data_IF_135170552139
#
_entry.id   IF_135170552139
#
_cell.length_a   1.000
_cell.length_b   1.000
_cell.length_c   1.000
_cell.angle_alpha   90.00
_cell.angle_beta   90.00
_cell.angle_gamma   90.00
#
_symmetry.space_group_name_H-M   'P 1'
#
loop_
_entity.id
_entity.type
_entity.pdbx_description
1 polymer ?
#
# COMPACT_ATOMS: atom_id res chain seq x y z
N UNK A 1 -2.47 -8.08 16.51
CA UNK A 1 -1.91 -8.16 18.00
C UNK A 1 -1.45 -9.67 18.36
N UNK A 2 -0.68 -10.38 18.66
CA UNK A 2 -0.14 -11.63 19.57
C UNK A 2 -0.67 -11.58 20.76
N UNK A 3 -1.54 -11.98 21.52
CA UNK A 3 -1.13 -12.02 23.31
C UNK A 3 -0.90 -13.42 23.98
N UNK A 4 -0.25 -13.68 24.72
CA UNK A 4 0.18 -15.01 25.78
C UNK A 4 0.47 -15.01 26.84
N UNK A 5 -0.74 -15.52 27.54
CA UNK A 5 -0.26 -15.41 29.17
C UNK A 5 0.05 -16.77 29.87
N UNK A 6 0.63 -16.76 30.72
CA UNK A 6 1.26 -17.82 31.14
C UNK A 6 0.90 -17.94 33.01
N UNK A 7 1.14 -19.39 33.21
CA UNK A 7 0.80 -19.46 34.75
C UNK A 7 2.01 -20.45 35.14
N UNK A 8 2.40 -20.21 35.86
CA UNK A 8 3.23 -21.01 37.14
C UNK A 8 2.77 -21.86 38.30
N UNK A 9 2.21 -23.28 38.46
CA UNK A 9 1.12 -23.97 39.33
C UNK A 9 2.56 -24.02 40.88
N UNK A 10 1.52 -24.08 41.97
CA UNK A 10 2.55 -24.60 42.83
C UNK A 10 3.67 -26.02 43.01
N UNK A 11 2.87 -26.73 42.02
CA UNK A 11 3.67 -28.11 41.55
C UNK A 11 4.76 -28.22 40.24
N UNK A 12 4.95 -26.70 40.45
CA UNK A 12 6.16 -26.90 39.51
C UNK A 12 5.81 -26.73 37.98
N UNK A 13 4.65 -26.58 37.40
CA UNK A 13 3.97 -26.98 36.08
C UNK A 13 3.66 -25.89 35.65
N UNK A 14 4.49 -25.36 34.56
CA UNK A 14 3.56 -23.79 33.83
C UNK A 14 2.73 -24.53 32.55
N UNK A 15 1.23 -23.79 32.96
CA UNK A 15 0.25 -23.57 32.03
C UNK A 15 0.66 -22.21 30.88
N UNK A 16 0.56 -22.57 29.63
CA UNK A 16 0.14 -21.31 28.57
C UNK A 16 -0.75 -21.29 27.37
N UNK A 17 -1.21 -20.08 27.17
CA UNK A 17 -2.15 -19.92 26.46
C UNK A 17 -1.72 -19.09 25.70
N UNK A 18 -1.97 -18.49 24.52
CA UNK A 18 -2.24 -17.57 23.22
C UNK A 18 -3.87 -17.10 22.37
N UNK A 19 -3.77 -16.05 22.09
CA UNK A 19 -4.99 -15.53 21.48
C UNK A 19 -4.16 -14.63 20.66
N UNK A 20 -4.60 -14.76 19.09
CA UNK A 20 -4.43 -13.37 17.74
C UNK A 20 -5.57 -12.79 18.08
N UNK A 21 -5.84 -10.93 17.86
CA UNK A 21 -6.78 -10.35 17.76
C UNK A 21 -5.49 -9.15 16.99
N UNK A 22 -7.06 -9.68 15.67
CA UNK A 22 -6.78 -8.59 14.63
C UNK A 22 -7.48 -7.06 15.29
N UNK A 23 -6.15 -6.25 14.90
CA UNK A 23 -6.14 -4.69 15.37
C UNK A 23 -6.51 -3.56 14.06
N UNK A 24 -7.13 -2.60 13.80
CA UNK A 24 -7.09 -1.59 13.09
C UNK A 24 -5.73 -1.36 12.53
N UNK A 25 -5.59 -1.34 10.89
CA UNK A 25 -4.42 -0.60 10.48
C UNK A 25 -4.24 1.09 11.01
N UNK A 26 -3.95 1.74 11.54
CA UNK A 26 -3.74 2.96 11.96
C UNK A 26 -2.44 3.53 11.77
N UNK A 27 -2.23 4.53 11.43
CA UNK A 27 -1.19 5.56 11.27
C UNK A 27 -1.30 6.24 12.80
N UNK A 28 -0.21 6.30 13.62
CA UNK A 28 0.00 7.25 14.95
C UNK A 28 0.17 8.47 14.40
N UNK A 29 0.39 8.86 13.75
CA UNK A 29 0.72 10.69 12.73
C UNK A 29 -0.28 10.55 12.40
N UNK A 30 -1.15 11.43 12.92
CA UNK A 30 -2.75 11.91 12.22
C UNK A 30 -2.08 13.08 11.55
N UNK A 31 -2.99 13.26 10.33
CA UNK A 31 -2.78 14.04 8.86
C UNK A 31 -4.29 14.47 8.36
N UNK A 32 -4.33 15.34 8.12
CA UNK A 32 -5.80 15.34 7.42
C UNK A 32 -5.26 17.02 6.27
N UNK A 33 -6.43 17.05 5.24
CA UNK A 33 -6.19 17.75 4.03
C UNK A 33 -8.03 17.98 3.62
N UNK A 34 -7.92 19.93 4.13
CA UNK A 34 -8.92 20.02 3.62
C UNK A 34 -9.08 21.52 2.81
N UNK A 35 -9.89 21.13 2.54
CA UNK A 35 -10.06 22.54 0.91
C UNK A 35 -11.23 23.58 1.17
N UNK A 36 -10.76 24.48 0.91
CA UNK A 36 -12.01 25.84 1.67
C UNK A 36 -11.99 27.07 0.02
N UNK A 37 -12.60 27.23 -1.13
CA UNK A 37 -13.94 26.12 -0.53
C UNK A 37 -13.87 24.69 -1.33
N UNK A 38 -15.09 23.71 -0.81
CA UNK A 38 -14.62 22.60 -1.27
C UNK A 38 -15.21 22.07 -2.90
N UNK A 39 -15.69 23.05 -3.70
CA UNK A 39 -16.34 23.13 -4.92
C UNK A 39 -14.89 24.67 -5.61
N UNK A 40 -14.84 25.02 -6.81
CA UNK A 40 -14.55 26.04 -7.10
C UNK A 40 -14.31 26.35 -8.93
N UNK A 41 -14.73 27.22 -9.53
CA UNK A 41 -14.58 27.46 -10.73
C UNK A 41 -13.21 27.90 -11.40
N UNK A 42 -12.84 27.06 -12.49
CA UNK A 42 -11.76 27.58 -13.36
C UNK A 42 -11.08 28.72 -13.47
N UNK A 43 -9.83 28.52 -12.72
CA UNK A 43 -8.96 29.69 -12.44
C UNK A 43 -8.78 30.36 -10.93
N UNK A 44 -10.06 29.67 -10.32
CA UNK A 44 -10.47 30.29 -9.42
C UNK A 44 -9.33 30.45 -8.07
N UNK A 45 -8.67 31.05 -6.84
CA UNK A 45 -7.95 30.92 -5.82
C UNK A 45 -8.52 30.22 -4.76
N UNK A 46 -7.90 29.14 -4.13
CA UNK A 46 -8.32 28.21 -3.23
C UNK A 46 -7.00 27.74 -2.16
N UNK A 47 -8.02 27.49 -0.63
CA UNK A 47 -7.24 27.61 0.12
C UNK A 47 -6.91 25.91 0.28
N UNK A 48 -5.94 25.02 0.64
CA UNK A 48 -5.59 23.65 0.89
C UNK A 48 -5.01 24.01 2.06
N UNK A 49 -5.80 23.68 3.26
CA UNK A 49 -4.84 23.81 4.62
C UNK A 49 -4.84 22.22 4.89
N UNK A 50 -3.54 21.93 5.26
CA UNK A 50 -2.85 20.61 5.97
C UNK A 50 -2.69 20.80 7.20
N UNK A 51 -3.28 19.77 8.31
CA UNK A 51 -3.14 19.39 9.16
C UNK A 51 -2.02 18.53 9.72
N UNK A 52 -1.81 18.27 10.31
CA UNK A 52 -0.61 17.15 10.84
C UNK A 52 0.15 18.04 12.51
N UNK A 53 1.19 17.02 12.47
CA UNK A 53 2.17 17.30 13.87
C UNK A 53 2.91 18.31 13.37
N UNK A 54 3.63 19.16 14.54
CA UNK A 54 4.15 20.31 14.22
C UNK A 54 5.42 19.65 13.57
N UNK A 55 6.14 20.80 12.62
CA UNK A 55 7.68 20.43 11.99
C UNK A 55 7.70 18.89 11.19
N UNK A 56 6.48 18.82 10.92
CA UNK A 56 6.29 17.82 9.95
C UNK A 56 6.64 18.16 8.00
N UNK A 57 7.54 17.32 7.62
CA UNK A 57 7.24 17.82 6.20
C UNK A 57 6.09 16.72 5.16
N UNK A 58 5.69 17.00 4.51
CA UNK A 58 4.10 16.59 4.04
C UNK A 58 4.35 16.70 2.18
N UNK A 59 4.47 15.41 2.22
CA UNK A 59 3.93 15.00 0.35
C UNK A 59 2.12 15.22 -0.29
N UNK A 60 2.52 16.45 -0.86
CA UNK A 60 0.93 16.85 -1.77
C UNK A 60 1.07 16.20 -2.97
N UNK A 61 -0.03 15.72 -3.50
CA UNK A 61 -0.79 15.30 -5.03
C UNK A 61 -1.68 15.30 -5.37
N UNK A 62 -2.60 15.97 -6.31
CA UNK A 62 -3.47 15.94 -7.08
C UNK A 62 -3.92 15.74 -8.01
N UNK A 63 -4.62 15.00 -8.32
CA UNK A 63 -4.60 14.11 -9.88
C UNK A 63 -6.38 14.43 -10.43
N UNK A 64 -6.25 14.14 -11.17
CA UNK A 64 -7.37 14.29 -12.57
C UNK A 64 -8.18 12.28 -11.84
N UNK A 65 -9.47 12.59 -11.62
CA UNK A 65 -10.31 11.82 -11.88
C UNK A 65 -10.25 10.50 -13.04
N UNK A 66 -10.25 11.50 -14.04
CA UNK A 66 -9.94 10.67 -15.43
C UNK A 66 -9.08 10.01 -15.42
N UNK A 67 -7.59 10.38 -14.98
CA UNK A 67 -6.59 9.36 -15.11
C UNK A 67 -6.18 8.20 -14.09
N UNK A 68 -7.27 8.33 -12.93
CA UNK A 68 -7.35 7.62 -11.79
C UNK A 68 -8.61 6.26 -12.26
N UNK A 69 -9.17 6.71 -13.07
CA UNK A 69 -10.07 5.57 -13.70
C UNK A 69 -9.27 4.77 -14.89
N UNK A 70 -8.47 5.55 -15.91
CA UNK A 70 -7.20 5.36 -17.06
C UNK A 70 -6.22 3.80 -16.12
N UNK A 71 -5.96 4.48 -15.41
CA UNK A 71 -5.13 3.21 -14.02
C UNK A 71 -5.28 3.05 -13.04
N UNK A 72 -6.64 2.03 -12.42
CA UNK A 72 -6.44 2.20 -11.34
C UNK A 72 -5.73 1.51 -10.43
N UNK A 73 -5.17 1.65 -8.92
CA UNK A 73 -4.25 1.27 -8.22
C UNK A 73 -2.85 1.50 -8.42
N UNK A 74 -3.27 2.44 -8.91
CA UNK A 74 -1.45 3.46 -8.85
C UNK A 74 -1.25 4.41 -7.40
N UNK A 75 -2.31 4.94 -6.91
CA UNK A 75 -2.88 5.12 -5.92
C UNK A 75 -1.54 4.99 -4.70
N UNK A 76 -1.66 6.22 -3.65
CA UNK A 76 -1.24 5.96 -2.11
C UNK A 76 -2.31 4.86 -1.65
N UNK A 77 -1.94 3.80 -0.73
CA UNK A 77 -2.84 3.05 0.16
C UNK A 77 -2.38 2.62 1.29
N UNK A 78 -3.20 2.81 2.43
CA UNK A 78 -2.59 2.43 3.97
C UNK A 78 -2.10 0.70 4.10
N UNK A 79 -3.37 -0.02 3.34
CA UNK A 79 -3.09 -1.65 2.72
C UNK A 79 -1.48 -1.81 2.69
N UNK A 80 -1.80 -0.84 1.42
CA UNK A 80 -0.28 -1.27 0.44
C UNK A 80 0.83 -0.78 1.53
N UNK A 81 1.18 0.22 2.76
CA UNK A 81 2.13 0.89 3.23
C UNK A 81 2.07 -0.71 4.57
N UNK A 82 1.21 -0.73 4.82
CA UNK A 82 1.21 -1.81 5.92
C UNK A 82 2.27 -3.39 5.06
N UNK A 83 1.80 -3.66 3.64
CA UNK A 83 2.27 -4.90 2.85
C UNK A 83 3.64 -4.59 2.46
N UNK A 84 4.52 -3.56 2.73
CA UNK A 84 6.17 -3.25 2.66
C UNK A 84 6.66 -3.72 4.09
N UNK A 85 5.72 -3.78 5.65
CA UNK A 85 6.31 -4.15 6.38
C UNK A 85 7.01 -5.69 6.04
N UNK A 86 8.13 -5.90 6.72
CA UNK A 86 9.29 -7.16 6.38
C UNK A 86 8.67 -8.19 7.06
N UNK A 87 7.93 -8.14 8.77
CA UNK A 87 7.58 -8.64 9.17
C UNK A 87 6.34 -8.11 10.21
N UNK A 88 4.78 -8.52 9.63
CA UNK A 88 4.04 -8.45 9.93
C UNK A 88 3.47 -9.29 11.28
N UNK A 89 3.44 -10.40 11.56
CA UNK A 89 3.14 -11.27 12.94
C UNK A 89 4.68 -12.64 12.47
N UNK A 90 4.91 -13.09 13.66
CA UNK A 90 6.12 -14.38 14.34
C UNK A 90 5.43 -15.37 14.50
N UNK A 91 5.29 -16.78 13.44
CA UNK A 91 4.72 -17.94 14.09
C UNK A 91 5.29 -18.94 14.17
N UNK A 92 6.52 -19.01 14.04
CA UNK A 92 7.86 -19.85 13.96
C UNK A 92 9.06 -19.30 14.93
N UNK A 93 9.85 -19.91 15.11
CA UNK A 93 10.83 -20.18 15.48
C UNK A 93 11.84 -20.34 14.31
N UNK A 94 12.87 -19.98 14.01
CA UNK A 94 13.99 -21.00 13.19
C UNK A 94 14.55 -21.80 13.65
N UNK A 95 15.14 -22.67 13.00
CA UNK A 95 15.66 -24.24 13.22
C UNK A 95 16.74 -23.83 14.01
N UNK A 96 17.52 -23.15 13.47
CA UNK A 96 19.33 -22.20 13.66
C UNK A 96 19.30 -22.21 15.01
N UNK A 97 18.31 -21.83 16.22
CA UNK A 97 17.78 -21.56 17.44
C UNK A 97 16.94 -22.75 18.20
N UNK A 98 16.56 -23.77 17.72
CA UNK A 98 15.59 -24.27 18.38
C UNK A 98 16.49 -25.49 19.23
N UNK A 99 16.30 -25.66 20.18
CA UNK A 99 16.82 -26.22 21.43
C UNK A 99 17.17 -28.15 21.19
N UNK A 100 18.16 -28.64 21.17
CA UNK A 100 18.13 -30.41 20.66
C UNK A 100 17.46 -30.84 21.99
N UNK A 101 15.95 -31.87 21.45
CA UNK A 101 15.47 -32.85 22.72
C UNK A 101 15.97 -33.30 23.11
N UNK A 102 16.36 -33.98 24.26
CA UNK A 102 16.86 -34.86 25.21
C UNK A 102 15.48 -35.98 25.38
N UNK A 103 16.31 -36.97 24.77
CA UNK A 103 14.98 -38.29 25.38
C UNK A 103 14.78 -38.72 26.55
N UNK A 104 13.17 -38.97 27.09
CA UNK A 104 13.25 -39.37 28.31
C UNK A 104 13.55 -40.79 29.21
N UNK A 105 14.68 -40.95 29.75
CA UNK A 105 14.65 -42.10 30.27
C UNK A 105 13.90 -43.07 30.93
N UNK A 106 13.05 -43.85 30.36
CA UNK A 106 12.00 -44.74 30.77
C UNK A 106 12.40 -46.32 31.19
N UNK A 107 12.31 -46.61 32.47
CA UNK A 107 12.78 -47.88 33.34
C UNK A 107 11.35 -48.93 33.16
N UNK A 108 11.34 -50.49 33.08
CA UNK A 108 10.31 -51.35 32.69
C UNK A 108 9.61 -50.86 34.01
N UNK A 109 8.19 -50.71 33.83
CA UNK A 109 7.47 -51.28 34.90
C UNK A 109 5.92 -51.38 34.14
N UNK A 110 5.18 -52.51 35.06
CA UNK A 110 4.21 -53.38 34.01
C UNK A 110 3.40 -51.99 33.47
N UNK A 111 2.92 -52.49 32.16
CA UNK A 111 1.97 -51.63 31.15
C UNK A 111 1.76 -50.77 31.52
N UNK A 112 1.84 -49.52 31.68
CA UNK A 112 0.87 -48.01 31.12
C UNK A 112 0.96 -48.53 29.60
N UNK A 113 -0.30 -48.82 29.01
CA UNK A 113 -0.45 -48.17 27.78
C UNK A 113 -0.10 -46.75 27.75
N UNK A 114 0.60 -46.33 27.17
CA UNK A 114 0.22 -44.81 26.78
C UNK A 114 -0.78 -44.21 25.87
N UNK A 115 -1.19 -43.44 26.91
CA UNK A 115 -2.69 -42.81 26.74
C UNK A 115 -2.70 -41.75 25.40
N UNK A 116 -3.78 -43.33 24.09
CA UNK A 116 -3.91 -43.08 22.66
C UNK A 116 -4.73 -41.48 22.77
N UNK A 117 -3.88 -40.19 23.22
CA UNK A 117 -4.77 -39.07 22.92
C UNK A 117 -3.98 -38.07 21.59
N UNK A 118 -5.02 -39.05 20.77
CA UNK A 118 -5.12 -38.60 18.99
C UNK A 118 -5.00 -36.89 19.20
N UNK A 119 -5.05 -35.79 20.09
CA UNK A 119 -5.19 -34.56 19.89
C UNK A 119 -4.06 -33.82 20.51
N UNK A 120 -3.04 -33.14 19.77
CA UNK A 120 -2.02 -32.37 20.00
C UNK A 120 -2.70 -31.83 20.91
N UNK A 121 -2.62 -31.73 22.48
CA UNK A 121 -2.07 -30.99 23.97
C UNK A 121 -0.84 -30.49 23.10
N UNK A 122 -1.49 -28.67 23.20
CA UNK A 122 -0.21 -27.78 22.94
C UNK A 122 0.53 -27.68 24.41
N UNK A 123 1.72 -28.38 24.52
CA UNK A 123 2.69 -28.23 25.65
C UNK A 123 2.80 -27.12 25.78
N UNK A 124 3.13 -26.05 27.08
CA UNK A 124 3.41 -24.27 27.19
C UNK A 124 4.62 -24.14 26.01
N UNK A 125 5.63 -25.20 25.96
CA UNK A 125 6.58 -24.80 24.57
C UNK A 125 6.04 -24.80 23.70
N UNK A 126 5.08 -25.32 23.15
CA UNK A 126 4.46 -25.55 21.89
C UNK A 126 3.41 -23.81 21.55
N UNK A 127 3.17 -23.28 22.48
CA UNK A 127 2.11 -22.32 22.52
C UNK A 127 3.35 -20.85 22.34
N UNK A 128 4.42 -21.10 23.17
CA UNK A 128 5.98 -20.09 22.89
C UNK A 128 6.27 -20.20 21.72
N UNK A 129 6.59 -21.30 20.96
CA UNK A 129 7.01 -21.69 19.70
C UNK A 129 6.20 -21.05 18.85
N UNK A 130 5.00 -20.92 18.87
CA UNK A 130 3.57 -20.45 17.91
C UNK A 130 3.58 -18.95 17.93
N UNK A 131 3.82 -18.39 18.79
CA UNK A 131 4.06 -17.03 18.67
C UNK A 131 5.55 -16.57 18.50
N UNK A 132 6.52 -17.63 18.09
CA UNK A 132 8.09 -17.37 17.94
C UNK A 132 8.71 -16.86 18.98
N UNK A 133 8.64 -16.85 20.14
CA UNK A 133 9.41 -16.69 21.54
C UNK A 133 9.80 -17.72 21.82
N UNK A 134 11.29 -17.93 21.91
CA UNK A 134 12.31 -18.50 23.07
C UNK A 134 12.36 -18.59 24.01
N UNK A 135 12.24 -19.56 25.07
CA UNK A 135 12.06 -19.07 26.76
C UNK A 135 13.24 -19.76 27.11
N UNK A 136 13.85 -19.24 28.20
CA UNK A 136 15.04 -19.53 29.03
C UNK A 136 14.34 -20.01 30.47
N UNK A 137 13.86 -20.97 30.99
CA UNK A 137 13.55 -21.07 32.36
C UNK A 137 14.31 -22.84 32.84
N UNK A 138 13.87 -22.40 34.27
CA UNK A 138 14.48 -23.64 34.88
C UNK A 138 13.33 -25.25 35.17
N UNK A 139 12.36 -24.94 34.83
CA UNK A 139 10.93 -25.64 34.82
C UNK A 139 11.06 -26.51 33.31
N UNK A 140 10.14 -27.28 33.62
CA UNK A 140 9.70 -28.79 32.36
C UNK A 140 8.65 -27.73 31.52
N UNK A 141 8.79 -27.26 30.91
CA UNK A 141 7.95 -26.86 29.76
C UNK A 141 7.39 -27.72 28.73
N UNK A 142 8.42 -28.42 28.35
CA UNK A 142 8.34 -28.81 26.97
C UNK A 142 8.14 -30.41 27.11
N UNK A 143 6.85 -31.25 26.22
CA UNK A 143 6.82 -33.01 26.69
C UNK A 143 7.97 -33.11 26.02
N UNK A 144 8.16 -34.28 26.25
CA UNK A 144 9.31 -35.17 25.75
C UNK A 144 8.78 -35.85 24.74
N UNK A 145 9.39 -35.49 23.25
CA UNK A 145 9.02 -35.88 22.06
C UNK A 145 9.61 -37.44 22.03
N UNK A 146 10.36 -38.08 22.44
CA UNK A 146 10.95 -39.30 22.64
C UNK A 146 11.40 -39.93 23.86
N UNK A 147 11.46 -41.16 23.82
CA UNK A 147 11.70 -42.14 25.02
C UNK A 147 13.08 -42.95 24.72
N UNK A 148 13.66 -43.01 25.55
CA UNK A 148 15.01 -43.93 25.69
C UNK A 148 14.96 -45.19 26.35
N UNK A 149 14.99 -46.11 26.02
CA UNK A 149 14.75 -47.40 26.76
C UNK A 149 16.19 -48.18 26.20
N UNK A 150 16.80 -49.01 27.36
CA UNK A 150 17.26 -49.73 26.78
C UNK A 150 19.02 -49.55 26.34
N UNK A 151 19.10 -48.09 25.88
CA UNK A 151 20.17 -47.65 24.76
C UNK A 151 19.20 -47.52 23.86
N UNK A 152 18.07 -47.60 23.48
CA UNK A 152 17.78 -47.36 22.14
C UNK A 152 16.84 -46.45 22.32
N UNK A 153 16.57 -45.21 21.35
CA UNK A 153 15.44 -44.09 21.26
C UNK A 153 14.41 -43.99 20.12
N UNK A 154 13.08 -44.17 20.91
CA UNK A 154 11.96 -43.85 20.58
C UNK A 154 11.34 -42.81 19.99
N UNK A 155 11.16 -42.43 18.92
CA UNK A 155 10.29 -41.26 18.22
C UNK A 155 8.77 -41.04 18.45
N UNK A 156 8.12 -40.06 18.98
CA UNK A 156 6.69 -40.41 18.41
C UNK A 156 6.53 -39.58 17.08
N UNK A 157 6.06 -40.44 16.34
CA UNK A 157 5.65 -40.02 14.62
C UNK A 157 4.37 -39.92 14.33
N UNK A 158 3.33 -39.22 13.50
CA UNK A 158 2.58 -39.37 12.28
C UNK A 158 1.57 -40.43 12.06
N UNK A 159 2.80 -41.39 11.83
CA UNK A 159 2.23 -42.83 11.60
C UNK A 159 3.24 -43.72 11.55
N UNK A 160 3.49 -43.90 13.16
CA UNK A 160 4.24 -45.60 13.54
C UNK A 160 5.76 -44.85 13.70
N UNK A 161 6.57 -45.81 14.13
CA UNK A 161 7.49 -45.85 13.62
C UNK A 161 8.14 -46.11 12.51
N UNK A 162 8.71 -44.97 10.92
CA UNK A 162 9.10 -45.30 9.89
C UNK A 162 10.16 -44.80 9.87
N UNK A 163 11.19 -45.45 9.01
CA UNK A 163 12.22 -44.26 8.13
C UNK A 163 11.99 -43.92 7.10
N UNK A 164 11.80 -42.50 6.57
CA UNK A 164 11.67 -42.00 5.45
C UNK A 164 13.11 -40.84 4.63
N UNK A 165 13.52 -41.82 3.61
CA UNK A 165 14.89 -41.40 2.50
C UNK A 165 14.07 -39.78 1.53
N UNK A 166 14.64 -38.99 1.50
CA UNK A 166 14.06 -37.89 0.14
C UNK A 166 15.62 -37.57 -0.49
N UNK A 167 15.37 -37.83 -1.47
CA UNK A 167 16.79 -37.18 -2.81
C UNK A 167 15.88 -35.93 -3.38
N UNK A 168 17.00 -35.02 -3.15
CA UNK A 168 16.29 -33.70 -4.25
C UNK A 168 17.68 -33.78 -5.50
N UNK A 169 16.92 -33.40 -7.05
CA UNK A 169 17.81 -32.99 -7.55
C UNK A 169 17.21 -31.63 -8.37
N UNK A 170 17.88 -30.68 -8.91
CA UNK A 170 18.05 -29.71 -9.71
C UNK A 170 18.23 -29.35 -11.09
N UNK A 171 18.06 -28.15 -12.10
CA UNK A 171 17.78 -28.18 -13.06
C UNK A 171 18.30 -28.49 -14.51
N UNK A 172 17.95 -28.18 -15.66
CA UNK A 172 18.61 -28.12 -16.90
C UNK A 172 17.66 -26.56 -17.95
N UNK A 173 19.07 -26.10 -18.18
CA UNK A 173 18.38 -25.21 -18.95
C UNK A 173 18.55 -25.74 -20.95
N UNK A 174 18.05 -25.00 -21.88
CA UNK A 174 18.24 -25.44 -23.42
C UNK A 174 18.39 -24.01 -24.17
N UNK A 175 19.62 -23.94 -24.99
CA UNK A 175 19.59 -23.22 -25.67
C UNK A 175 19.34 -23.53 -27.20
N UNK A 176 18.75 -22.56 -28.47
CA UNK A 176 20.01 -21.53 -29.28
C UNK A 176 19.41 -21.30 -30.37
N UNK A 177 19.13 -19.79 -30.58
CA UNK A 177 18.93 -19.03 -31.77
C UNK A 177 18.44 -19.13 -33.28
N UNK A 178 17.78 -18.40 -34.35
CA UNK A 178 18.18 -17.25 -34.42
C UNK A 178 17.69 -16.47 -35.45
N UNK A 179 17.43 -15.57 -36.16
CA UNK A 179 17.81 -14.60 -37.51
C UNK A 179 16.52 -13.26 -37.73
N UNK A 180 17.87 -12.45 -37.74
CA UNK A 180 17.57 -11.34 -38.19
C UNK A 180 16.43 -10.29 -39.48
N UNK A 181 16.42 -9.16 -39.20
CA UNK A 181 17.08 -8.32 -40.35
C UNK A 181 17.27 -6.47 -39.77
N UNK A 182 17.80 -5.51 -40.71
CA UNK A 182 18.03 -4.07 -40.69
C UNK A 182 16.63 -3.13 -40.90
N UNK A 183 17.10 -2.16 -40.21
CA UNK A 183 18.33 -1.09 -39.89
C UNK A 183 17.84 0.18 -39.45
N UNK A 184 18.60 1.18 -39.13
CA UNK A 184 19.13 2.42 -39.38
C UNK A 184 18.12 3.52 -39.12
N UNK A 185 18.07 5.13 -38.93
CA UNK A 185 19.38 5.76 -37.93
C UNK A 185 18.74 7.38 -37.59
N UNK A 186 19.45 7.75 -36.57
CA UNK A 186 19.62 9.21 -36.74
C UNK A 186 18.13 10.01 -35.40
N UNK A 187 18.46 10.68 -34.10
CA UNK A 187 18.93 11.67 -33.81
C UNK A 187 18.67 13.36 -35.03
N UNK A 188 18.79 14.42 -33.76
CA UNK A 188 18.15 15.26 -32.69
C UNK A 188 17.92 16.75 -32.70
N UNK A 189 17.22 17.05 -31.80
CA UNK A 189 17.13 18.73 -30.89
C UNK A 189 16.37 19.77 -31.98
N UNK A 190 15.20 20.38 -31.36
CA UNK A 190 15.29 21.45 -31.26
C UNK A 190 15.82 22.87 -32.11
N UNK A 191 15.09 24.36 -32.07
CA UNK A 191 14.56 25.02 -31.21
C UNK A 191 14.04 25.82 -31.34
N UNK A 192 12.93 26.65 -30.08
CA UNK A 192 12.41 28.05 -30.02
C UNK A 192 12.03 29.47 -30.86
N UNK A 193 10.74 30.05 -30.22
CA UNK A 193 9.98 30.90 -30.21
C UNK A 193 9.99 31.92 -31.08
N UNK A 194 8.94 33.38 -31.45
CA UNK A 194 8.57 33.69 -29.85
C UNK A 194 7.02 34.69 -30.33
N UNK A 195 6.29 34.87 -29.64
CA UNK A 195 5.01 35.83 -29.25
C UNK A 195 5.09 37.25 -29.87
N UNK A 196 3.84 37.97 -29.94
CA UNK A 196 2.50 38.07 -28.72
C UNK A 196 1.15 38.84 -30.08
N UNK A 197 0.10 39.07 -29.28
CA UNK A 197 -0.03 40.39 -29.18
C UNK A 197 -1.07 40.12 -28.03
N UNK A 198 -1.64 40.56 -26.89
CA UNK A 198 -2.91 40.25 -26.14
C UNK A 198 -4.11 41.47 -27.23
N UNK A 199 -5.17 40.27 -26.77
CA UNK A 199 -6.48 40.97 -27.17
C UNK A 199 -7.48 40.60 -25.78
N UNK A 200 -8.45 41.03 -25.64
CA UNK A 200 -9.39 41.39 -24.21
C UNK A 200 -9.01 39.96 -23.45
N UNK A 201 -9.60 39.93 -22.15
CA UNK A 201 -9.52 39.76 -21.34
C UNK A 201 -10.68 38.29 -21.44
N UNK A 202 -10.51 37.41 -22.37
CA UNK A 202 -10.93 36.02 -22.50
C UNK A 202 -10.38 35.17 -21.57
N UNK A 203 -10.62 34.48 -20.59
CA UNK A 203 -10.19 33.52 -19.73
C UNK A 203 -10.51 32.05 -20.76
N UNK A 204 -9.57 32.13 -21.88
CA UNK A 204 -9.45 30.96 -22.53
C UNK A 204 -8.72 29.69 -21.56
N UNK A 205 -9.11 28.96 -21.68
CA UNK A 205 -8.68 27.99 -20.47
C UNK A 205 -7.61 27.27 -21.43
N UNK A 206 -6.45 27.26 -20.80
CA UNK A 206 -5.61 26.41 -21.71
C UNK A 206 -4.52 25.86 -20.66
N UNK A 207 -4.92 25.59 -19.23
CA UNK A 207 -3.97 24.56 -18.38
C UNK A 207 -5.06 23.57 -18.48
N UNK A 208 -4.59 22.47 -18.62
CA UNK A 208 -5.58 21.20 -18.64
C UNK A 208 -4.19 20.15 -17.61
N UNK A 209 -3.69 20.16 -17.05
CA UNK A 209 -2.80 19.00 -16.44
C UNK A 209 -3.05 18.07 -16.39
N UNK A 210 -2.89 16.67 -16.64
CA UNK A 210 -2.99 15.07 -15.87
C UNK A 210 -2.72 15.84 -14.36
N UNK A 211 -1.85 15.86 -13.65
CA UNK A 211 -1.69 16.24 -12.71
C UNK A 211 -1.54 17.42 -11.95
N UNK A 212 -2.03 18.45 -11.10
CA UNK A 212 -2.34 19.19 -10.79
C UNK A 212 -0.93 19.80 -9.33
N UNK A 213 -0.98 19.06 -8.69
CA UNK A 213 -0.20 18.98 -7.15
C UNK A 213 1.33 18.38 -7.28
N UNK A 214 1.76 18.34 -7.16
CA UNK A 214 3.22 17.41 -6.74
C UNK A 214 3.98 18.54 -5.75
N UNK A 215 3.75 18.52 -4.54
CA UNK A 215 4.78 19.61 -3.66
C UNK A 215 4.98 19.51 -2.24
N UNK A 216 6.10 19.49 -1.89
CA UNK A 216 6.23 19.44 -0.03
C UNK A 216 5.93 20.39 0.47
N UNK A 217 5.06 20.61 1.28
CA UNK A 217 4.53 21.47 2.10
C UNK A 217 5.37 21.24 3.38
N UNK A 218 6.25 22.04 4.26
CA UNK A 218 6.68 21.74 5.65
C UNK A 218 5.53 22.99 6.53
N UNK A 219 5.55 21.89 7.48
CA UNK A 219 4.17 22.43 8.61
C UNK A 219 5.30 23.24 9.74
N UNK A 220 4.89 24.21 10.18
CA UNK A 220 5.27 24.66 11.61
C UNK A 220 4.81 24.32 12.50
N UNK A 221 5.72 24.95 13.73
CA UNK A 221 5.15 24.34 15.32
C UNK A 221 3.45 24.56 15.55
N UNK A 222 2.74 25.47 14.89
CA UNK A 222 1.27 25.99 14.66
C UNK A 222 1.04 24.13 14.43
N UNK A 223 1.75 23.04 13.73
CA UNK A 223 0.45 21.59 13.46
C UNK A 223 -0.41 22.18 12.11
N UNK A 224 -0.51 23.33 11.40
CA UNK A 224 -1.08 23.71 10.83
C UNK A 224 -0.72 24.85 9.56
N UNK A 225 -1.13 24.09 8.27
CA UNK A 225 -0.67 24.99 6.73
C UNK A 225 -1.69 25.39 6.04
N UNK A 226 -2.08 26.61 5.51
CA UNK A 226 -2.33 26.93 4.69
C UNK A 226 -1.77 27.16 3.14
N UNK A 227 -2.35 26.58 2.16
CA UNK A 227 -1.37 26.67 1.17
C UNK A 227 -2.12 27.35 0.07
N UNK A 228 -2.01 28.62 -0.60
CA UNK A 228 -3.32 29.31 -1.79
C UNK A 228 -2.58 28.27 -3.03
N UNK A 229 -3.62 28.11 -3.41
CA UNK A 229 -3.69 27.57 -5.06
C UNK A 229 -4.11 27.83 -6.10
N UNK A 230 -4.30 28.00 -7.50
CA UNK A 230 -4.83 28.28 -8.53
C UNK A 230 -5.33 27.21 -9.41
N UNK A 231 -6.90 26.69 -9.00
CA UNK A 231 -7.33 25.72 -9.37
C UNK A 231 -7.41 25.49 -10.85
N UNK A 232 -6.86 24.42 -11.82
CA UNK A 232 -6.73 24.32 -12.87
C UNK A 232 -8.10 24.73 -14.21
N UNK A 233 -7.87 24.41 -15.07
CA UNK A 233 -9.17 24.86 -16.21
C UNK A 233 -9.91 23.64 -16.81
N UNK A 234 -9.39 22.96 -16.30
CA UNK A 234 -9.87 21.41 -16.07
C UNK A 234 -11.48 21.42 -15.16
N UNK A 235 -12.67 21.08 -16.07
CA UNK A 235 -13.71 20.51 -15.22
C UNK A 235 -13.87 19.43 -14.96
N UNK A 236 -13.46 19.23 -14.09
CA UNK A 236 -12.89 17.58 -13.63
C UNK A 236 -13.09 17.63 -11.94
N UNK A 237 -13.15 16.57 -11.30
CA UNK A 237 -12.66 16.43 -10.15
C UNK A 237 -11.51 15.96 -9.52
N UNK A 238 -10.61 16.64 -8.56
CA UNK A 238 -9.25 16.44 -8.22
C UNK A 238 -9.34 15.76 -7.24
N UNK A 239 -8.78 14.45 -7.26
CA UNK A 239 -8.43 13.61 -5.96
C UNK A 239 -7.33 13.92 -5.72
N UNK A 240 -7.23 14.47 -4.06
CA UNK A 240 -5.89 14.95 -3.64
C UNK A 240 -5.49 14.17 -2.23
N UNK A 241 -4.23 13.37 -2.74
CA UNK A 241 -3.58 12.31 -1.57
C UNK A 241 -2.41 13.27 -0.73
N UNK A 242 -2.51 12.88 0.23
CA UNK A 242 -1.54 13.66 1.26
C UNK A 242 -0.42 12.57 2.33
N UNK A 243 0.83 12.84 2.22
CA UNK A 243 1.27 11.70 3.54
C UNK A 243 2.53 12.82 3.95
N UNK A 244 2.75 12.72 5.10
CA UNK A 244 3.06 13.48 6.05
C UNK A 244 4.88 12.43 6.97
N UNK A 245 5.73 13.06 6.89
CA UNK A 245 7.15 12.49 7.90
C UNK A 245 7.22 13.49 9.07
N UNK A 246 7.61 12.60 9.95
CA UNK A 246 7.55 13.60 11.47
C UNK A 246 8.50 12.35 12.29
N UNK A 247 9.56 13.41 13.49
CA UNK A 247 10.20 11.80 14.06
C UNK A 247 9.08 11.28 14.58
N UNK A 248 7.78 11.50 14.52
CA UNK A 248 7.23 10.39 15.75
C UNK A 248 6.41 9.15 14.66
N UNK A 249 6.96 9.25 13.33
CA UNK A 249 6.53 8.29 12.40
C UNK A 249 5.81 9.06 10.86
N UNK A 250 4.99 7.95 10.27
CA UNK A 250 4.47 8.11 8.95
C UNK A 250 3.33 8.59 9.23
N UNK A 251 2.83 9.64 8.49
CA UNK A 251 0.99 9.46 8.74
C UNK A 251 0.38 9.78 7.08
N UNK A 252 -0.59 8.82 6.78
CA UNK A 252 -0.99 9.03 5.87
C UNK A 252 -2.75 10.06 5.51
N UNK A 253 -2.81 10.83 5.05
CA UNK A 253 -4.27 11.83 5.14
C UNK A 253 -5.20 10.78 4.77
N UNK A 254 -6.29 11.35 4.75
CA UNK A 254 -7.31 10.66 4.00
C UNK A 254 -7.79 11.07 2.39
N UNK A 255 -7.93 10.61 1.76
CA UNK A 255 -8.05 11.52 0.60
C UNK A 255 -9.33 12.49 0.22
N UNK A 256 -8.81 13.25 -0.01
CA UNK A 256 -9.77 14.43 -0.27
C UNK A 256 -9.98 15.00 -1.91
N UNK A 257 -11.44 15.24 -2.06
CA UNK A 257 -11.87 15.55 -3.66
C UNK A 257 -12.44 17.22 -3.60
N UNK A 258 -11.78 17.44 -4.76
CA UNK A 258 -11.95 19.39 -4.94
C UNK A 258 -12.85 19.35 -6.32
N UNK A 259 -14.40 19.59 -6.52
CA UNK A 259 -14.28 19.66 -7.63
C UNK A 259 -14.63 20.94 -8.45
N UNK A 260 -14.07 21.10 -9.48
CA UNK A 260 -14.00 22.44 -10.56
C UNK A 260 -15.30 22.21 -11.35
N UNK A 261 -15.96 23.18 -11.07
CA UNK A 261 -17.46 23.45 -12.07
C UNK A 261 -17.96 24.66 -12.71
N UNK A 262 -18.14 24.22 -13.98
CA UNK A 262 -18.51 25.62 -14.35
C UNK A 262 -19.80 25.55 -14.71
N UNK A 263 -20.84 25.98 -14.50
CA UNK A 263 -22.35 26.08 -14.97
C UNK A 263 -22.77 25.46 -16.68
N UNK A 264 -21.53 26.64 -17.29
CA UNK A 264 -21.73 26.94 -18.75
C UNK A 264 -19.84 26.84 -19.65
N UNK A 265 -19.99 25.58 -20.37
CA UNK A 265 -18.98 25.52 -20.88
C UNK A 265 -18.93 24.88 -22.11
N UNK A 266 -18.19 25.23 -23.23
CA UNK A 266 -17.53 24.29 -24.36
C UNK A 266 -16.65 23.64 -24.17
N UNK A 267 -16.97 22.05 -24.80
CA UNK A 267 -15.98 21.05 -24.71
C UNK A 267 -15.88 20.84 -26.21
N UNK A 268 -14.26 20.18 -26.40
CA UNK A 268 -13.65 20.18 -27.62
C UNK A 268 -13.73 18.07 -28.10
N UNK A 269 -14.12 17.82 -27.87
CA UNK A 269 -13.72 16.56 -28.74
C UNK A 269 -12.49 16.18 -29.79
N UNK A 270 -11.23 15.86 -29.32
CA UNK A 270 -9.80 16.26 -30.16
C UNK A 270 -9.85 14.52 -29.65
N UNK A 271 -9.24 14.04 -31.15
CA UNK A 271 -8.16 12.73 -31.32
C UNK A 271 -6.96 13.19 -30.34
N UNK A 272 -6.63 12.05 -30.12
CA UNK A 272 -4.88 11.91 -29.57
C UNK A 272 -4.26 12.65 -31.06
N UNK A 273 -4.46 12.03 -32.16
CA UNK A 273 -3.54 12.44 -33.43
C UNK A 273 -4.58 12.62 -34.19
N UNK A 274 -3.94 13.28 -35.25
CA UNK A 274 -4.35 13.76 -36.88
C UNK A 274 -3.29 13.75 -38.08
N UNK A 275 -3.62 13.19 -38.96
CA UNK A 275 -2.84 13.12 -40.12
C UNK A 275 -2.79 14.30 -40.84
N UNK A 276 -1.50 14.95 -41.36
CA UNK A 276 -1.75 16.17 -41.95
C UNK A 276 -2.23 16.11 -43.53
N UNK A 277 -2.93 16.76 -44.37
CA UNK A 277 -3.73 16.34 -45.35
C UNK A 277 -4.42 16.00 -45.73
N UNK A 278 -5.15 15.58 -44.57
CA UNK A 278 -6.42 14.70 -44.36
C UNK A 278 -7.52 15.86 -43.76
N UNK A 279 -8.95 15.55 -43.83
CA UNK A 279 -10.14 16.38 -43.28
C UNK A 279 -10.55 16.02 -42.10
N UNK A 280 -10.70 16.55 -41.00
CA UNK A 280 -11.21 15.82 -39.86
C UNK A 280 -12.01 16.66 -39.19
N UNK A 281 -13.47 16.08 -38.97
CA UNK A 281 -14.34 16.46 -37.92
C UNK A 281 -14.01 16.98 -36.32
N UNK A 282 -14.14 17.97 -36.58
CA UNK A 282 -13.87 18.87 -34.88
C UNK A 282 -15.15 18.67 -34.42
N UNK A 283 -15.67 18.19 -33.14
CA UNK A 283 -16.87 18.25 -32.51
C UNK A 283 -16.58 19.39 -31.57
N UNK A 284 -17.26 20.37 -31.33
CA UNK A 284 -17.27 20.83 -30.21
C UNK A 284 -18.86 20.91 -29.62
N UNK A 285 -19.87 20.54 -28.40
CA UNK A 285 -20.57 20.71 -27.74
C UNK A 285 -20.55 21.28 -26.41
N UNK A 286 -21.59 22.60 -26.36
CA UNK A 286 -21.95 23.48 -25.41
C UNK A 286 -22.73 22.72 -24.26
N UNK A 287 -22.31 22.76 -23.22
CA UNK A 287 -23.16 22.85 -21.86
C UNK A 287 -23.80 23.53 -21.54
N UNK A 288 -24.68 23.98 -21.03
CA UNK A 288 -25.53 24.52 -20.27
C UNK A 288 -26.45 24.18 -19.10
N UNK A 289 -26.21 24.50 -18.17
CA UNK A 289 -26.53 23.54 -16.40
C UNK A 289 -27.25 24.70 -15.45
N UNK A 290 -26.79 26.27 -16.43
CA UNK A 290 -28.10 27.47 -15.87
C UNK A 290 -29.34 27.04 -16.16
N UNK A 291 -29.96 27.29 -14.76
CA UNK A 291 -31.84 27.34 -15.15
C UNK A 291 -32.07 28.55 -15.92
N UNK A 292 -31.58 28.83 -16.36
CA UNK A 292 -31.96 30.36 -17.68
C UNK A 292 -31.81 29.96 -18.93
N UNK A 293 -32.70 29.89 -19.95
CA UNK A 293 -32.53 30.13 -21.37
C UNK A 293 -31.41 30.92 -21.85
N UNK A 294 -30.13 30.53 -22.87
CA UNK A 294 -29.21 31.51 -23.26
C UNK A 294 -29.25 31.48 -24.86
N UNK A 295 -29.54 32.70 -25.51
CA UNK A 295 -28.88 32.19 -27.20
C UNK A 295 -27.23 32.20 -27.20
N UNK A 296 -26.58 31.22 -27.58
CA UNK A 296 -24.79 31.05 -27.71
C UNK A 296 -24.72 31.01 -29.03
N UNK A 297 -24.09 31.60 -29.87
CA UNK A 297 -23.32 31.80 -30.86
C UNK A 297 -21.81 31.54 -30.42
N UNK A 298 -21.18 30.25 -31.82
CA UNK A 298 -19.84 29.36 -31.30
C UNK A 298 -19.29 29.72 -32.76
N UNK A 299 -18.43 30.22 -32.73
CA UNK A 299 -17.46 30.54 -33.93
C UNK A 299 -16.33 30.05 -33.56
N UNK A 300 -15.48 29.27 -34.57
CA UNK A 300 -14.49 29.02 -34.92
C UNK A 300 -13.39 29.97 -35.48
N UNK A 301 -12.33 30.66 -34.12
CA UNK A 301 -11.36 31.38 -34.79
C UNK A 301 -10.41 30.81 -35.87
N UNK A 302 -10.05 31.04 -36.95
CA UNK A 302 -8.59 30.64 -37.70
C UNK A 302 -7.78 30.62 -36.95
N UNK A 303 -7.11 28.90 -37.12
CA UNK A 303 -5.71 28.86 -36.28
C UNK A 303 -4.49 30.32 -36.97
#
# INVERSE_FOLDING_TARGET
>A
VQVVAYAILPSETVIANSADFSTEQCFSHKVSLEFSPTSAVPGEETIMQVTTQPESLCGVSAVDQSVLIKEPGKTLDADKIFQLLPVKKISYIPYDVQDDVECLHVRPRRYVMPYRHGGGTADAYTVFQNVGMKMATNMVIREPSCLKYKGREYYQGHHGYGVGLRYNSVPTIARMEVMTARGSAGAAAAPYMPSPDKSPIETVRTFFPETWIWDLVEVGESGTKDVSLTVPDTITTWETEAFCLSPQGFGLAPRKNITVFQPFFLELSLPYSIIRGEHFELKATTFNYLTSCIMVTVTPTPS
#
